data_IF_164996123508
#
_entry.id   IF_164996123508
#
_cell.length_a   1.000
_cell.length_b   1.000
_cell.length_c   1.000
_cell.angle_alpha   90.00
_cell.angle_beta   90.00
_cell.angle_gamma   90.00
#
_symmetry.space_group_name_H-M   'P 1'
#
loop_
_entity.id
_entity.type
_entity.pdbx_description
1 polymer ?
#
# COMPACT_ATOMS: atom_id res chain seq x y z
N UNK A 1 -11.05 18.85 -21.43
CA UNK A 1 -12.23 17.95 -22.35
C UNK A 1 -12.35 16.98 -20.71
N UNK A 2 -14.05 17.67 -20.15
CA UNK A 2 -14.56 16.56 -19.23
C UNK A 2 -15.35 15.88 -19.49
N UNK A 3 -15.09 14.45 -19.66
CA UNK A 3 -15.76 13.18 -19.95
C UNK A 3 -16.37 13.01 -18.80
N UNK A 4 -18.00 13.80 -19.04
CA UNK A 4 -18.81 13.19 -18.13
C UNK A 4 -19.50 11.75 -18.28
N UNK A 5 -19.52 10.70 -17.20
CA UNK A 5 -19.67 9.38 -17.40
C UNK A 5 -21.52 9.43 -16.89
N UNK A 6 -22.48 9.24 -17.95
CA UNK A 6 -23.79 9.36 -17.53
C UNK A 6 -24.06 7.68 -17.27
N UNK A 7 -24.13 7.54 -15.94
CA UNK A 7 -25.00 6.19 -15.31
C UNK A 7 -26.19 6.08 -15.71
N UNK A 8 -27.02 5.55 -17.27
CA UNK A 8 -28.07 5.46 -17.08
C UNK A 8 -28.53 4.36 -16.59
N UNK A 9 -29.31 4.84 -15.81
CA UNK A 9 -30.58 3.54 -14.78
C UNK A 9 -31.48 3.20 -15.55
N UNK A 10 -31.28 2.20 -16.61
CA UNK A 10 -32.96 1.19 -17.00
C UNK A 10 -33.78 0.43 -16.23
N UNK A 11 -35.05 1.52 -16.09
CA UNK A 11 -36.04 1.03 -15.44
C UNK A 11 -36.92 0.04 -15.91
N UNK A 12 -37.43 -0.71 -15.84
CA UNK A 12 -37.94 -1.84 -17.35
C UNK A 12 -39.56 -1.19 -16.67
N UNK A 13 -40.46 -1.03 -17.58
CA UNK A 13 -41.88 -0.24 -17.67
C UNK A 13 -42.95 -1.85 -17.24
N UNK A 14 -43.71 -1.73 -16.28
CA UNK A 14 -45.13 -2.69 -16.05
C UNK A 14 -45.50 -2.59 -16.79
N UNK A 15 -46.30 -3.87 -17.00
CA UNK A 15 -47.22 -3.85 -17.89
C UNK A 15 -48.75 -4.25 -16.90
N UNK A 16 -49.66 -3.22 -17.32
CA UNK A 16 -50.90 -2.96 -17.01
C UNK A 16 -51.62 -4.00 -17.60
N UNK A 17 -52.06 -5.05 -17.28
CA UNK A 17 -53.01 -6.15 -17.40
C UNK A 17 -54.76 -5.78 -16.83
N UNK A 18 -55.60 -5.03 -17.79
CA UNK A 18 -56.74 -4.58 -16.61
C UNK A 18 -57.42 -5.80 -16.44
N UNK A 19 -58.40 -5.37 -15.61
CA UNK A 19 -59.37 -6.35 -15.13
C UNK A 19 -61.01 -6.36 -16.07
N UNK A 20 -61.27 -8.02 -15.55
CA UNK A 20 -62.87 -7.81 -16.11
C UNK A 20 -63.20 -9.03 -14.99
N UNK A 21 -64.39 -8.49 -14.46
CA UNK A 21 -65.27 -9.15 -14.05
C UNK A 21 -66.26 -9.49 -14.91
N UNK A 22 -66.81 -10.48 -14.83
CA UNK A 22 -67.93 -10.96 -14.96
C UNK A 22 -68.96 -11.42 -13.84
N UNK A 23 -70.02 -10.85 -14.66
CA UNK A 23 -71.22 -10.57 -13.80
C UNK A 23 -72.11 -11.69 -13.56
N UNK A 24 -72.79 -12.21 -12.72
CA UNK A 24 -73.84 -13.05 -12.36
C UNK A 24 -74.78 -13.31 -13.28
N UNK A 25 -75.06 -14.67 -13.55
CA UNK A 25 -76.27 -15.20 -14.22
C UNK A 25 -76.81 -16.44 -14.20
N UNK A 26 -78.11 -16.47 -13.27
CA UNK A 26 -78.78 -17.45 -12.73
C UNK A 26 -79.63 -18.32 -13.82
N UNK A 27 -79.71 -19.34 -13.19
CA UNK A 27 -81.10 -20.15 -13.32
C UNK A 27 -80.95 -21.24 -13.71
N UNK A 28 -81.29 -22.71 -13.26
CA UNK A 28 -82.22 -23.56 -13.43
C UNK A 28 -82.09 -24.64 -14.68
N UNK A 29 -82.17 -26.00 -13.73
CA UNK A 29 -81.86 -27.45 -14.59
C UNK A 29 -81.55 -28.35 -13.73
N UNK A 30 -82.83 -28.93 -12.78
CA UNK A 30 -82.25 -29.70 -12.14
C UNK A 30 -82.68 -30.99 -13.28
N UNK A 31 -81.59 -31.40 -13.84
CA UNK A 31 -81.86 -32.98 -14.43
C UNK A 31 -80.81 -33.83 -13.07
N UNK A 32 -81.92 -35.06 -13.47
CA UNK A 32 -81.97 -36.05 -12.22
C UNK A 32 -80.47 -37.08 -12.91
N UNK A 33 -79.47 -37.64 -12.44
CA UNK A 33 -78.76 -38.29 -13.12
C UNK A 33 -79.33 -39.92 -13.03
N UNK A 34 -79.27 -40.87 -14.17
CA UNK A 34 -79.29 -42.28 -14.24
C UNK A 34 -78.53 -42.95 -12.97
N UNK A 35 -78.76 -43.72 -12.32
CA UNK A 35 -78.56 -44.66 -11.17
C UNK A 35 -76.93 -45.29 -11.86
N UNK A 36 -76.10 -45.56 -11.18
CA UNK A 36 -75.15 -46.75 -11.44
C UNK A 36 -73.28 -46.28 -11.49
N UNK A 37 -73.32 -45.37 -11.45
CA UNK A 37 -71.73 -44.73 -11.24
C UNK A 37 -71.09 -44.70 -10.16
N UNK A 38 -70.27 -45.70 -9.80
CA UNK A 38 -69.69 -45.00 -8.15
C UNK A 38 -68.68 -44.30 -8.78
N UNK A 39 -68.39 -43.30 -7.59
CA UNK A 39 -67.81 -41.98 -7.28
C UNK A 39 -66.01 -42.69 -7.60
N UNK A 40 -65.77 -41.26 -8.29
CA UNK A 40 -64.20 -41.51 -8.50
C UNK A 40 -63.49 -41.54 -7.15
N UNK A 41 -62.55 -42.10 -7.28
CA UNK A 41 -61.73 -42.46 -6.14
C UNK A 41 -61.23 -40.83 -5.28
N UNK A 42 -61.15 -40.23 -4.18
CA UNK A 42 -60.94 -39.23 -3.72
C UNK A 42 -58.77 -38.67 -4.76
N UNK A 43 -59.40 -37.73 -5.05
CA UNK A 43 -58.16 -37.34 -6.20
C UNK A 43 -57.13 -36.74 -4.21
N UNK A 44 -55.79 -37.53 -4.66
CA UNK A 44 -54.86 -37.61 -3.57
C UNK A 44 -54.69 -35.91 -3.22
N UNK A 45 -55.27 -35.10 -2.02
CA UNK A 45 -55.00 -33.57 -2.18
C UNK A 45 -53.19 -33.44 -1.45
N UNK A 46 -52.57 -32.69 -2.57
CA UNK A 46 -51.01 -32.61 -2.36
C UNK A 46 -50.62 -31.92 -0.84
N UNK A 47 -50.27 -32.83 -0.34
CA UNK A 47 -49.77 -32.26 1.27
C UNK A 47 -49.10 -30.77 0.81
N UNK A 48 -49.71 -29.85 2.08
CA UNK A 48 -49.17 -28.22 1.37
C UNK A 48 -47.59 -28.62 2.20
N UNK A 49 -47.09 -28.18 0.92
CA UNK A 49 -45.34 -27.81 1.11
C UNK A 49 -45.08 -26.88 2.17
N UNK A 50 -44.71 -27.50 3.47
CA UNK A 50 -44.25 -26.44 4.49
C UNK A 50 -43.79 -25.02 3.66
N UNK A 51 -44.31 -23.84 3.99
CA UNK A 51 -43.83 -22.70 3.48
C UNK A 51 -42.91 -22.43 4.24
N UNK A 52 -41.27 -22.10 4.06
CA UNK A 52 -40.29 -22.12 4.35
C UNK A 52 -40.54 -20.59 5.35
N UNK A 53 -40.67 -20.86 6.54
CA UNK A 53 -40.69 -19.59 7.62
C UNK A 53 -39.96 -18.69 7.77
N UNK A 54 -40.02 -17.43 6.66
CA UNK A 54 -39.48 -16.36 6.35
C UNK A 54 -38.90 -15.91 8.10
N UNK A 55 -37.75 -15.74 8.19
CA UNK A 55 -37.03 -15.22 9.83
C UNK A 55 -37.20 -14.02 9.99
N UNK A 56 -37.78 -13.26 10.73
CA UNK A 56 -38.11 -12.18 11.25
C UNK A 56 -36.47 -11.13 10.64
N UNK A 57 -37.24 -9.47 10.27
CA UNK A 57 -36.06 -8.50 10.46
C UNK A 57 -35.17 -8.78 11.00
N UNK A 58 -35.74 -9.08 12.36
CA UNK A 58 -34.84 -8.68 13.55
C UNK A 58 -33.62 -9.98 13.96
N UNK A 59 -34.34 -11.13 13.39
CA UNK A 59 -32.87 -12.25 13.09
C UNK A 59 -32.34 -11.66 12.42
N UNK A 60 -32.33 -11.57 11.03
CA UNK A 60 -30.89 -11.18 10.29
C UNK A 60 -30.36 -10.33 10.60
N UNK A 61 -31.36 -9.18 11.22
CA UNK A 61 -30.32 -7.52 11.99
C UNK A 61 -29.65 -8.30 13.10
N UNK A 62 -29.59 -9.27 13.68
CA UNK A 62 -28.78 -9.46 14.85
C UNK A 62 -27.79 -10.39 14.09
N UNK A 63 -27.93 -11.44 13.61
CA UNK A 63 -27.24 -12.29 12.82
C UNK A 63 -25.66 -11.16 12.08
N UNK A 64 -26.62 -10.00 11.27
CA UNK A 64 -25.40 -9.70 10.46
C UNK A 64 -24.55 -8.44 11.44
N UNK A 65 -25.03 -8.24 12.84
CA UNK A 65 -24.19 -7.38 13.55
C UNK A 65 -23.07 -8.11 14.54
N UNK A 66 -23.75 -9.47 14.87
CA UNK A 66 -23.33 -9.87 15.20
C UNK A 66 -21.93 -10.72 14.08
N UNK A 67 -22.46 -11.18 13.24
CA UNK A 67 -20.96 -11.19 11.76
C UNK A 67 -20.19 -10.10 11.97
N UNK A 68 -20.64 -8.81 11.84
CA UNK A 68 -19.83 -7.89 11.40
C UNK A 68 -18.81 -7.67 12.66
N UNK A 69 -19.57 -7.47 13.97
CA UNK A 69 -18.69 -7.44 15.26
C UNK A 69 -17.57 -9.01 15.65
N UNK A 70 -17.46 -9.54 14.79
CA UNK A 70 -16.76 -11.18 14.91
C UNK A 70 -15.78 -10.86 13.95
N UNK A 71 -15.85 -10.58 12.77
CA UNK A 71 -15.45 -10.08 11.66
C UNK A 71 -14.37 -9.03 11.87
N UNK A 72 -14.76 -7.74 12.88
CA UNK A 72 -13.92 -6.81 13.25
C UNK A 72 -13.06 -7.59 14.24
N UNK A 73 -13.55 -8.49 15.10
CA UNK A 73 -12.76 -8.20 16.05
C UNK A 73 -11.03 -9.88 15.69
N UNK A 74 -11.88 -10.44 15.14
CA UNK A 74 -10.70 -11.58 14.27
C UNK A 74 -10.02 -10.53 13.15
N UNK A 75 -10.22 -9.53 12.69
CA UNK A 75 -9.35 -9.23 11.43
C UNK A 75 -9.01 -7.74 12.14
N UNK A 76 -9.96 -7.25 12.98
CA UNK A 76 -8.80 -5.85 13.24
C UNK A 76 -8.30 -6.12 14.92
N UNK A 77 -8.02 -7.11 15.50
CA UNK A 77 -7.68 -7.72 16.74
C UNK A 77 -7.08 -8.48 16.64
N UNK A 78 -7.63 -9.86 16.40
CA UNK A 78 -7.12 -11.49 16.88
C UNK A 78 -5.76 -11.57 15.50
N UNK A 79 -5.94 -11.25 14.26
CA UNK A 79 -5.07 -10.94 13.08
C UNK A 79 -3.62 -10.78 13.21
N UNK A 80 -3.71 -9.06 13.12
CA UNK A 80 -2.88 -8.02 13.58
C UNK A 80 -1.73 -8.85 14.93
N UNK A 81 -2.53 -9.29 16.14
CA UNK A 81 -1.81 -9.91 17.50
C UNK A 81 -0.93 -10.99 17.01
N UNK A 82 -1.85 -12.15 16.38
CA UNK A 82 -0.92 -13.03 15.74
C UNK A 82 -0.18 -12.66 15.10
N UNK A 83 0.41 -12.06 13.83
CA UNK A 83 1.10 -11.50 13.20
C UNK A 83 2.21 -10.83 13.93
N UNK A 84 2.02 -10.03 15.12
CA UNK A 84 3.21 -8.91 15.91
C UNK A 84 3.13 -9.75 16.47
N UNK A 85 2.85 -11.17 16.77
CA UNK A 85 3.22 -12.20 18.51
C UNK A 85 4.50 -12.84 17.31
N UNK A 86 3.90 -13.66 15.84
CA UNK A 86 4.81 -14.20 15.06
C UNK A 86 5.96 -13.33 14.81
N UNK A 87 6.22 -11.98 14.10
CA UNK A 87 7.17 -11.37 13.99
C UNK A 87 8.21 -11.20 15.02
N UNK A 88 7.54 -10.65 16.35
CA UNK A 88 8.10 -10.62 17.54
C UNK A 88 9.52 -11.18 17.72
N UNK A 89 8.77 -12.87 17.19
CA UNK A 89 9.28 -14.28 17.41
C UNK A 89 10.65 -14.16 16.17
N UNK A 90 10.17 -14.17 15.21
CA UNK A 90 11.39 -14.18 14.03
C UNK A 90 12.16 -13.40 13.55
N UNK A 91 11.43 -12.01 13.33
CA UNK A 91 12.54 -10.60 13.03
C UNK A 91 12.23 -9.65 14.14
N UNK A 92 12.57 -10.01 15.56
CA UNK A 92 12.58 -8.77 16.84
C UNK A 92 12.91 -7.59 16.03
N UNK A 93 13.79 -7.18 15.48
CA UNK A 93 14.41 -5.67 14.97
C UNK A 93 13.71 -5.54 14.27
N UNK A 94 13.63 -5.72 13.04
CA UNK A 94 12.25 -5.32 11.79
C UNK A 94 11.22 -5.38 12.27
N UNK A 95 10.42 -6.18 13.13
CA UNK A 95 8.96 -5.92 13.99
C UNK A 95 9.39 -4.36 14.56
N UNK A 96 10.43 -4.05 15.21
CA UNK A 96 10.23 -2.75 16.10
C UNK A 96 10.54 -1.60 15.06
N UNK A 97 10.90 -1.71 13.70
CA UNK A 97 11.73 -0.69 12.86
C UNK A 97 12.67 -0.67 12.25
N UNK A 98 13.24 -1.91 13.02
CA UNK A 98 15.02 -1.96 12.22
C UNK A 98 15.53 -0.67 12.64
N UNK A 99 15.42 -0.15 14.06
CA UNK A 99 16.45 0.69 14.73
C UNK A 99 17.98 0.38 14.32
N UNK A 100 18.01 1.59 14.30
CA UNK A 100 19.97 1.87 14.59
C UNK A 100 20.46 2.39 15.25
N UNK A 101 21.53 2.55 15.60
CA UNK A 101 22.06 2.87 17.00
C UNK A 101 23.49 3.52 16.85
N UNK A 102 23.79 4.42 17.60
CA UNK A 102 25.40 5.00 17.40
C UNK A 102 25.86 4.24 18.39
N UNK A 103 27.51 4.00 18.22
CA UNK A 103 28.37 3.56 19.68
C UNK A 103 27.84 3.87 20.93
N UNK A 104 27.09 4.85 21.23
CA UNK A 104 26.78 5.70 22.44
C UNK A 104 25.11 4.36 23.07
N UNK A 105 24.88 3.91 22.21
CA UNK A 105 23.66 3.43 22.58
C UNK A 105 22.53 3.64 22.30
N UNK A 106 22.42 5.30 21.96
CA UNK A 106 21.33 6.10 21.53
C UNK A 106 20.72 5.90 20.28
N UNK A 107 19.25 5.83 19.92
CA UNK A 107 19.27 5.88 18.78
C UNK A 107 19.45 6.52 17.48
N UNK A 108 20.33 6.22 16.50
CA UNK A 108 20.19 7.04 15.11
C UNK A 108 19.54 7.25 14.45
N UNK A 109 17.98 5.97 13.87
CA UNK A 109 17.33 6.15 13.28
C UNK A 109 16.60 4.87 12.58
N UNK A 110 16.32 4.41 11.82
CA UNK A 110 15.57 3.65 11.37
C UNK A 110 16.37 3.25 10.01
N UNK A 111 16.68 2.26 9.90
CA UNK A 111 17.55 1.56 8.19
C UNK A 111 15.69 1.43 7.57
N UNK A 112 15.12 1.51 7.55
CA UNK A 112 14.28 2.12 6.79
C UNK A 112 13.32 3.53 6.18
N UNK A 113 14.31 4.33 6.66
CA UNK A 113 13.92 5.84 6.25
C UNK A 113 15.29 6.62 6.25
N UNK A 114 14.93 7.32 5.30
CA UNK A 114 16.25 8.36 4.82
C UNK A 114 16.31 9.41 6.43
N UNK A 115 17.22 9.76 6.16
CA UNK A 115 17.34 10.88 6.97
C UNK A 115 18.44 12.31 6.34
N UNK A 116 18.16 13.39 6.66
CA UNK A 116 18.98 14.13 6.40
C UNK A 116 20.08 14.46 7.34
N UNK A 117 21.20 14.14 6.33
CA UNK A 117 22.80 14.14 6.95
C UNK A 117 23.41 15.14 5.65
N UNK A 118 23.32 16.55 6.02
CA UNK A 118 23.85 17.66 5.49
C UNK A 118 25.24 17.65 6.11
N UNK A 119 25.97 16.74 6.54
CA UNK A 119 27.43 16.77 6.90
C UNK A 119 28.54 16.20 5.84
N UNK A 120 29.48 17.20 5.50
CA UNK A 120 30.33 17.07 4.03
C UNK A 120 30.75 15.41 4.24
N UNK A 121 31.03 15.29 5.26
CA UNK A 121 32.05 14.14 5.94
C UNK A 121 31.22 12.79 5.62
N UNK A 122 29.99 12.64 5.56
CA UNK A 122 29.37 11.62 5.56
C UNK A 122 28.31 11.57 4.04
N UNK A 123 28.06 10.48 3.77
CA UNK A 123 26.76 10.15 2.42
C UNK A 123 25.99 10.88 2.36
N UNK A 124 25.36 11.35 1.50
CA UNK A 124 23.96 12.14 1.41
C UNK A 124 23.02 11.56 0.87
N UNK A 125 21.78 11.36 1.25
CA UNK A 125 20.32 10.20 0.90
C UNK A 125 19.88 11.12 0.00
N UNK A 126 19.02 10.46 -0.60
CA UNK A 126 18.17 11.11 -1.76
C UNK A 126 17.79 12.41 -1.42
N UNK A 127 17.20 13.52 -2.18
CA UNK A 127 16.58 14.85 -2.17
C UNK A 127 15.43 14.15 -1.46
N UNK A 128 14.35 15.00 -0.09
CA UNK A 128 13.53 14.80 0.02
C UNK A 128 12.28 15.93 -0.45
N UNK A 129 11.37 16.00 -0.93
CA UNK A 129 10.25 16.94 -0.95
C UNK A 129 10.21 17.37 0.63
N UNK A 130 10.13 16.53 1.33
CA UNK A 130 9.11 16.61 2.74
C UNK A 130 10.25 16.97 3.92
N UNK A 131 11.73 17.21 3.61
CA UNK A 131 12.80 17.58 4.28
C UNK A 131 12.89 16.29 5.82
N UNK A 132 12.56 15.52 5.10
CA UNK A 132 12.79 13.99 5.55
C UNK A 132 11.61 14.26 6.66
N UNK A 133 10.42 14.55 7.11
CA UNK A 133 9.77 14.09 7.69
C UNK A 133 8.53 13.64 7.63
N UNK A 134 8.72 12.40 9.18
CA UNK A 134 7.96 11.24 8.27
C UNK A 134 6.18 11.24 9.28
N UNK A 135 6.23 12.68 9.55
CA UNK A 135 4.61 12.83 9.63
C UNK A 135 4.03 13.41 8.63
N UNK A 136 4.47 14.08 7.43
CA UNK A 136 3.92 14.13 5.94
C UNK A 136 4.40 13.14 5.10
N UNK A 137 2.97 12.88 4.99
CA UNK A 137 2.38 11.61 3.90
C UNK A 137 3.36 11.61 2.73
N UNK A 138 3.42 11.04 1.93
CA UNK A 138 4.35 10.67 1.09
C UNK A 138 3.87 11.60 -0.11
N UNK A 139 5.25 12.42 -0.12
CA UNK A 139 4.76 13.61 -1.85
C UNK A 139 4.98 12.56 -2.65
N UNK A 140 3.82 13.20 -3.75
CA UNK A 140 4.18 12.92 -5.03
C UNK A 140 5.03 13.75 -5.99
N UNK A 141 5.97 13.17 -6.57
CA UNK A 141 7.01 14.22 -7.64
C UNK A 141 6.38 13.92 -8.52
N UNK A 142 6.40 14.30 -9.52
CA UNK A 142 5.86 15.16 -11.07
C UNK A 142 6.19 13.99 -11.83
N UNK A 143 5.80 13.42 -12.83
CA UNK A 143 5.65 12.55 -13.53
C UNK A 143 6.43 12.73 -14.60
N UNK A 144 7.07 11.72 -15.61
CA UNK A 144 7.96 11.72 -16.60
C UNK A 144 7.55 12.97 -17.50
N UNK A 145 6.36 13.15 -17.68
CA UNK A 145 5.62 14.01 -18.80
C UNK A 145 5.12 15.66 -18.62
N UNK A 146 5.54 15.71 -16.92
CA UNK A 146 5.24 17.04 -16.27
C UNK A 146 6.14 17.96 -16.49
N UNK A 147 6.29 19.08 -16.65
CA UNK A 147 7.41 19.48 -17.15
C UNK A 147 7.77 20.78 -15.73
N UNK A 148 7.00 20.42 -14.85
CA UNK A 148 7.31 20.51 -13.11
C UNK A 148 8.76 19.61 -13.00
N UNK A 149 8.97 18.71 -13.44
CA UNK A 149 10.25 17.69 -13.11
C UNK A 149 11.49 18.24 -13.95
N UNK A 150 11.45 18.82 -14.57
CA UNK A 150 12.66 18.95 -15.32
C UNK A 150 12.77 20.84 -14.53
N UNK A 151 12.27 21.16 -13.48
CA UNK A 151 12.39 22.59 -12.89
C UNK A 151 13.12 21.65 -11.11
N UNK A 152 12.19 20.87 -11.25
CA UNK A 152 12.35 19.87 -10.02
C UNK A 152 14.00 19.38 -9.57
N UNK A 153 14.89 18.58 -10.79
CA UNK A 153 15.94 18.11 -10.92
C UNK A 153 16.83 19.22 -11.18
N UNK A 154 16.44 20.40 -12.05
CA UNK A 154 17.37 21.38 -11.77
C UNK A 154 17.65 22.04 -10.83
N UNK A 155 16.69 22.50 -9.89
CA UNK A 155 16.87 23.05 -8.69
C UNK A 155 18.24 21.91 -7.35
N UNK A 156 17.45 21.10 -7.72
CA UNK A 156 17.82 19.65 -6.99
C UNK A 156 19.63 18.94 -7.02
N UNK A 157 19.57 19.37 -8.41
CA UNK A 157 20.94 19.47 -9.51
C UNK A 157 21.81 20.52 -9.02
N UNK A 158 21.53 21.36 -8.70
CA UNK A 158 22.23 23.03 -8.49
C UNK A 158 22.71 23.23 -6.91
N UNK A 159 21.55 22.94 -6.46
CA UNK A 159 21.72 22.71 -4.51
C UNK A 159 22.96 21.52 -4.45
N UNK A 160 22.69 20.07 -4.95
CA UNK A 160 23.50 19.10 -4.94
C UNK A 160 25.22 19.81 -5.39
N UNK A 161 24.89 20.21 -6.58
CA UNK A 161 26.69 20.52 -6.83
C UNK A 161 27.19 22.21 -5.90
N UNK A 162 26.20 22.89 -5.68
CA UNK A 162 26.57 23.91 -4.77
C UNK A 162 27.09 23.29 -3.07
N UNK A 163 26.36 22.25 -2.58
CA UNK A 163 26.98 21.98 -1.33
C UNK A 163 27.58 20.94 -1.30
N UNK A 164 27.54 20.29 -2.15
CA UNK A 164 28.24 18.77 -2.30
C UNK A 164 28.92 18.91 -2.74
N UNK A 165 30.31 20.40 -3.12
CA UNK A 165 31.37 20.29 -3.86
C UNK A 165 31.77 19.57 -4.98
N UNK A 166 30.74 19.43 -5.91
CA UNK A 166 30.89 18.67 -6.86
C UNK A 166 31.56 19.75 -8.49
N UNK A 167 32.42 19.35 -8.87
CA UNK A 167 32.32 20.39 -9.82
C UNK A 167 31.47 20.49 -10.82
N UNK A 168 31.95 21.60 -11.55
CA UNK A 168 30.45 21.61 -12.32
C UNK A 168 30.04 20.76 -13.30
N UNK A 169 31.01 20.18 -14.05
CA UNK A 169 31.22 18.95 -14.99
C UNK A 169 31.03 17.63 -14.57
N UNK A 170 30.78 17.32 -13.42
CA UNK A 170 30.39 16.10 -12.52
C UNK A 170 29.35 15.62 -13.23
N UNK A 171 29.88 14.44 -14.01
CA UNK A 171 28.07 13.73 -14.24
C UNK A 171 27.20 12.52 -13.21
N UNK A 172 26.28 13.54 -11.96
CA UNK A 172 25.74 12.75 -11.66
C UNK A 172 24.33 12.41 -11.75
N UNK A 173 24.49 10.55 -11.30
CA UNK A 173 23.45 9.50 -10.71
C UNK A 173 22.34 10.17 -11.30
N UNK A 174 21.34 10.02 -11.49
CA UNK A 174 19.77 10.25 -11.65
C UNK A 174 18.85 10.00 -10.27
N UNK A 175 19.75 9.17 -9.79
CA UNK A 175 19.36 8.61 -8.33
C UNK A 175 19.55 9.19 -6.98
N UNK A 176 20.70 10.18 -7.50
CA UNK A 176 21.39 10.71 -6.45
C UNK A 176 20.64 12.64 -6.45
N UNK A 177 19.89 13.12 -7.80
CA UNK A 177 19.25 14.19 -8.09
C UNK A 177 17.89 14.05 -7.55
N UNK A 178 17.47 13.10 -8.15
CA UNK A 178 15.73 12.90 -7.97
C UNK A 178 15.26 12.27 -6.66
N UNK A 179 14.95 13.25 -6.36
CA UNK A 179 13.41 12.82 -5.05
C UNK A 179 12.90 11.64 -5.39
N UNK A 180 12.62 10.63 -4.21
CA UNK A 180 11.86 9.33 -4.31
C UNK A 180 10.44 9.78 -3.94
N UNK A 181 9.60 8.71 -4.39
CA UNK A 181 7.81 8.86 -4.27
C UNK A 181 7.63 8.75 -2.84
N UNK A 182 8.16 8.17 -1.90
CA UNK A 182 7.93 8.79 -0.37
C UNK A 182 8.82 10.14 0.16
N UNK A 183 9.32 10.27 -0.59
CA UNK A 183 10.40 11.52 0.12
C UNK A 183 11.79 10.90 1.24
N UNK A 184 11.64 9.43 1.67
CA UNK A 184 12.31 8.73 2.55
C UNK A 184 12.70 7.59 2.42
N UNK A 185 12.99 7.28 0.70
CA UNK A 185 13.67 6.38 0.69
C UNK A 185 15.33 6.40 0.98
N UNK A 186 15.90 4.97 2.15
CA UNK A 186 17.19 5.41 2.19
C UNK A 186 18.19 5.09 1.64
N UNK A 187 17.68 4.20 0.59
CA UNK A 187 18.78 3.63 -0.58
C UNK A 187 19.20 4.15 -1.68
N UNK A 188 20.19 4.19 -1.98
CA UNK A 188 20.75 4.68 -2.90
C UNK A 188 21.17 3.62 -3.99
N UNK A 189 21.39 4.00 -4.93
CA UNK A 189 22.03 2.92 -6.21
C UNK A 189 23.88 2.88 -5.76
N UNK A 190 24.71 2.21 -5.94
CA UNK A 190 26.24 2.23 -5.52
C UNK A 190 27.04 2.89 -6.20
N UNK A 191 26.42 3.91 -8.00
CA UNK A 191 27.03 4.76 -8.57
C UNK A 191 26.92 6.44 -7.93
N UNK A 192 25.48 6.70 -7.05
CA UNK A 192 25.19 7.41 -6.67
C UNK A 192 25.71 7.75 -5.22
N UNK A 193 26.43 6.53 -4.50
CA UNK A 193 27.42 6.57 -3.45
C UNK A 193 29.04 6.86 -3.57
N UNK A 194 28.76 6.44 -4.70
CA UNK A 194 30.85 6.20 -5.56
C UNK A 194 30.93 7.50 -6.16
N UNK A 195 29.84 8.56 -6.24
CA UNK A 195 29.96 9.85 -6.84
C UNK A 195 30.40 10.68 -5.90
N UNK A 196 29.80 10.52 -4.79
CA UNK A 196 29.96 11.47 -3.29
C UNK A 196 31.19 11.10 -2.85
N UNK A 197 32.40 10.01 -3.13
CA UNK A 197 33.89 9.24 -2.36
C UNK A 197 34.99 10.34 -2.20
N UNK A 198 34.73 11.28 -3.64
CA UNK A 198 35.84 12.75 -3.39
C UNK A 198 35.52 13.33 -2.14
N UNK A 199 34.48 13.89 -2.30
CA UNK A 199 33.84 15.03 -1.27
C UNK A 199 34.31 14.29 0.21
N UNK A 200 33.50 13.14 0.50
CA UNK A 200 33.55 12.42 1.91
C UNK A 200 35.58 12.29 2.22
N UNK A 201 36.26 11.62 1.57
CA UNK A 201 37.60 11.62 1.22
C UNK A 201 38.09 12.66 1.85
N UNK A 202 37.64 13.90 1.49
CA UNK A 202 38.30 15.62 1.88
C UNK A 202 38.21 16.19 2.96
N UNK A 203 36.67 15.62 3.65
CA UNK A 203 36.08 16.16 5.15
C UNK A 203 36.76 14.94 6.23
N UNK A 204 36.58 13.81 5.55
CA UNK A 204 37.20 12.88 6.97
C UNK A 204 38.43 12.68 6.89
N UNK A 205 39.55 12.40 6.35
CA UNK A 205 40.67 12.52 6.06
C UNK A 205 40.83 11.19 5.68
N UNK A 206 40.12 10.22 5.08
CA UNK A 206 39.86 8.75 4.81
C UNK A 206 40.84 8.60 3.20
N UNK A 207 41.20 7.55 2.84
CA UNK A 207 41.31 7.69 1.56
C UNK A 207 40.52 6.90 0.75
N UNK A 208 40.41 7.67 -1.02
CA UNK A 208 39.64 7.51 -1.61
C UNK A 208 39.52 5.93 -1.80
N UNK A 209 40.83 5.05 -1.83
CA UNK A 209 41.05 3.83 -2.12
C UNK A 209 39.93 2.89 -0.59
N UNK A 210 40.00 3.29 0.26
CA UNK A 210 39.45 2.72 1.35
C UNK A 210 38.20 3.03 1.58
N UNK A 211 37.50 4.07 0.81
CA UNK A 211 35.81 4.42 0.64
C UNK A 211 35.45 4.00 -0.37
N UNK A 212 36.27 3.55 -1.57
CA UNK A 212 35.75 3.15 -2.31
C UNK A 212 35.43 1.40 -2.05
N UNK A 213 36.22 0.96 -1.27
CA UNK A 213 36.76 -0.56 -0.74
C UNK A 213 35.05 -0.76 0.37
N UNK A 214 34.63 0.60 1.31
CA UNK A 214 33.86 0.21 1.99
C UNK A 214 32.80 0.65 1.58
N UNK A 215 32.44 1.15 0.93
CA UNK A 215 31.29 1.54 -0.22
C UNK A 215 30.76 -0.06 -1.11
N UNK A 216 31.72 -0.51 -1.70
CA UNK A 216 31.53 -1.91 -2.20
C UNK A 216 31.02 -2.90 -0.87
N UNK A 217 31.70 -3.11 -0.12
CA UNK A 217 31.56 -4.23 1.02
C UNK A 217 29.92 -3.96 1.47
N UNK A 218 29.36 -2.27 1.44
CA UNK A 218 28.50 -2.17 1.60
C UNK A 218 26.80 -1.81 0.65
N UNK A 219 27.97 -2.97 -0.42
CA UNK A 219 26.81 -3.31 -1.85
C UNK A 219 25.71 -4.13 -1.38
N UNK A 220 24.92 -4.11 -1.13
CA UNK A 220 23.29 -5.21 -0.68
C UNK A 220 22.86 -5.45 -2.16
N UNK A 221 22.54 -6.89 -2.67
CA UNK A 221 22.21 -7.31 -3.69
C UNK A 221 20.97 -7.35 -3.37
N UNK A 222 19.99 -7.96 -4.24
CA UNK A 222 18.27 -8.03 -4.45
C UNK A 222 18.60 -9.23 -3.90
N UNK A 223 17.67 -9.73 -3.54
CA UNK A 223 17.18 -10.96 -2.77
C UNK A 223 16.81 -12.01 -3.94
N UNK A 224 16.37 -11.73 -5.23
CA UNK A 224 15.85 -12.58 -5.78
C UNK A 224 16.78 -12.00 -7.41
N UNK A 225 17.29 -12.87 -7.71
CA UNK A 225 18.32 -12.90 -9.15
C UNK A 225 17.91 -12.25 -10.15
N UNK A 226 16.10 -11.58 -10.42
CA UNK A 226 16.18 -10.93 -11.29
C UNK A 226 15.11 -9.60 -11.06
N UNK A 227 15.26 -9.27 -9.36
CA UNK A 227 14.36 -8.69 -9.13
C UNK A 227 15.50 -7.46 -8.29
N UNK A 228 14.55 -6.62 -8.69
CA UNK A 228 15.93 -5.30 -8.14
C UNK A 228 16.89 -4.76 -8.58
N UNK A 229 17.74 -3.69 -7.95
CA UNK A 229 18.96 -3.08 -8.38
C UNK A 229 19.65 -4.08 -7.23
N UNK A 230 20.94 -3.57 -7.44
CA UNK A 230 21.81 -3.10 -6.28
C UNK A 230 21.81 -2.30 -5.75
N UNK A 231 21.79 -1.44 -4.28
CA UNK A 231 21.54 -0.51 -3.10
C UNK A 231 22.46 -0.59 -2.43
N UNK A 232 22.49 0.57 -1.52
CA UNK A 232 23.22 0.63 -0.95
C UNK A 232 22.31 1.82 0.34
N UNK A 233 22.00 1.19 1.85
CA UNK A 233 22.09 2.09 3.11
C UNK A 233 22.31 3.00 3.29
N UNK A 234 22.29 4.54 3.23
CA UNK A 234 23.06 5.38 3.44
C UNK A 234 23.48 5.75 5.00
N UNK A 235 22.17 5.11 5.69
CA UNK A 235 22.27 5.48 7.13
C UNK A 235 22.92 4.31 7.89
N UNK A 236 23.27 3.32 7.70
CA UNK A 236 23.92 2.20 7.52
C UNK A 236 24.75 2.60 7.35
N UNK A 237 25.42 3.16 6.24
CA UNK A 237 27.00 3.28 5.50
C UNK A 237 27.66 4.13 6.84
N UNK A 238 26.83 5.44 6.81
CA UNK A 238 27.16 6.35 7.33
C UNK A 238 27.45 5.76 9.33
N UNK A 239 26.77 5.26 9.82
CA UNK A 239 26.77 4.81 10.97
C UNK A 239 28.03 3.87 11.20
N UNK A 240 28.44 3.07 10.21
CA UNK A 240 29.38 2.37 10.29
C UNK A 240 30.80 3.09 10.12
N UNK A 241 30.60 4.15 9.80
CA UNK A 241 32.02 5.01 9.03
C UNK A 241 32.34 5.81 10.27
N UNK A 242 31.16 6.33 10.72
CA UNK A 242 31.36 7.15 12.15
C UNK A 242 32.81 6.87 12.92
N UNK A 243 32.77 5.76 13.53
CA UNK A 243 33.74 5.17 14.24
C UNK A 243 35.09 4.91 13.80
N UNK A 244 35.27 5.10 12.59
CA UNK A 244 37.12 4.89 11.48
C UNK A 244 37.08 6.47 11.34
N UNK A 245 36.32 7.54 12.13
CA UNK A 245 36.78 8.95 11.59
C UNK A 245 37.25 9.08 12.73
N UNK A 246 37.24 8.58 13.91
CA UNK A 246 38.12 8.95 14.99
C UNK A 246 37.07 9.70 15.84
N UNK A 247 35.90 10.20 15.85
CA UNK A 247 34.74 11.28 16.11
C UNK A 247 33.54 10.61 17.11
#
# INVERSE_FOLDING_TARGET
>A
MSVEVTLAVVVPAGSDAGGSTPTSGAATGMATPPDGTAAPPPVPVPSRRKVPRVHSLGVHVRATVLFLALSVLMSGFAYPAVVVAVAQVIEPDTANGSLLHYPNGTVAGSALIAQNTSTSYLFWSRPSLTDYNTTLGADTPPGPTDPALGQLLNETLNYTRQYGNFTVNATLPFWFVAPSASSLDPDLTPAAVLVQIPRVSEYSNLSIAFLTNFVNDHIQNSVLPYVGVPYVDVLQLDLDLLPLEGR
#
